data_IF_847977311674
#
_entry.id   IF_847977311674
#
_cell.length_a   1.000
_cell.length_b   1.000
_cell.length_c   1.000
_cell.angle_alpha   90.00
_cell.angle_beta   90.00
_cell.angle_gamma   90.00
#
_symmetry.space_group_name_H-M   'P 1'
#
loop_
_entity.id
_entity.type
_entity.pdbx_description
1 polymer ?
#
# COMPACT_ATOMS: atom_id res chain seq x y z
N UNK A 1 -7.64 24.08 -13.28
CA UNK A 1 -6.65 22.86 -11.89
C UNK A 1 -6.80 21.48 -12.85
N UNK A 2 -5.78 21.18 -12.74
CA UNK A 2 -5.25 19.83 -13.60
C UNK A 2 -6.52 18.59 -11.82
N UNK A 3 -7.23 17.99 -12.79
CA UNK A 3 -8.26 16.86 -12.55
C UNK A 3 -7.33 16.24 -11.95
N UNK A 4 -7.53 15.55 -10.40
CA UNK A 4 -6.53 14.56 -9.71
C UNK A 4 -7.55 13.03 -10.17
N UNK A 5 -7.56 12.37 -11.41
CA UNK A 5 -7.69 11.46 -11.90
C UNK A 5 -6.97 9.92 -10.99
N UNK A 6 -7.42 9.75 -9.95
CA UNK A 6 -7.29 8.90 -8.89
C UNK A 6 -7.76 7.70 -9.26
N UNK A 7 -7.38 6.78 -9.60
CA UNK A 7 -7.90 5.61 -9.70
C UNK A 7 -7.93 4.56 -8.24
N UNK A 8 -8.76 4.25 -7.56
CA UNK A 8 -8.86 3.36 -6.26
C UNK A 8 -9.00 2.00 -6.64
N UNK A 9 -8.51 1.21 -6.26
CA UNK A 9 -7.93 -0.08 -6.18
C UNK A 9 -9.03 -0.78 -4.70
N UNK A 10 -10.17 -1.54 -4.95
CA UNK A 10 -10.16 -2.31 -3.98
C UNK A 10 -9.48 -3.71 -3.86
N UNK A 11 -8.92 -4.10 -2.98
CA UNK A 11 -7.47 -4.65 -2.92
C UNK A 11 -8.09 -6.21 -2.46
N UNK A 12 -9.31 -6.03 -1.52
CA UNK A 12 -9.96 -6.98 -0.59
C UNK A 12 -10.57 -8.18 -2.16
N UNK A 13 -10.92 -7.38 -2.78
CA UNK A 13 -11.68 -8.76 -3.81
C UNK A 13 -10.54 -9.20 -4.36
N UNK A 14 -9.67 -8.76 -4.96
CA UNK A 14 -8.40 -9.17 -5.84
C UNK A 14 -7.57 -9.91 -5.11
N UNK A 15 -7.35 -9.67 -3.48
CA UNK A 15 -7.06 -10.65 -2.54
C UNK A 15 -7.71 -12.24 -2.45
N UNK A 16 -8.90 -11.94 -2.17
CA UNK A 16 -9.86 -13.23 -2.24
C UNK A 16 -9.88 -13.96 -3.22
N UNK A 17 -10.12 -13.41 -4.57
CA UNK A 17 -9.78 -14.15 -5.92
C UNK A 17 -8.63 -14.50 -6.46
N UNK A 18 -7.48 -14.20 -5.45
CA UNK A 18 -6.39 -14.94 -5.80
C UNK A 18 -6.34 -16.37 -4.62
N UNK A 19 -6.65 -15.85 -3.41
CA UNK A 19 -6.39 -16.80 -2.44
C UNK A 19 -7.43 -18.03 -2.68
N UNK A 20 -8.80 -17.74 -3.60
CA UNK A 20 -9.51 -18.88 -3.40
C UNK A 20 -9.09 -19.67 -4.96
N UNK A 21 -7.90 -19.51 -5.56
CA UNK A 21 -7.64 -20.68 -6.46
C UNK A 21 -6.62 -21.33 -6.43
N UNK A 22 -6.61 -22.25 -5.01
CA UNK A 22 -6.47 -23.37 -4.65
C UNK A 22 -5.55 -23.57 -3.71
N UNK A 23 -4.76 -22.13 -2.83
CA UNK A 23 -4.51 -22.63 -2.26
C UNK A 23 -4.95 -22.51 -0.74
N UNK A 24 -5.08 -23.67 0.67
CA UNK A 24 -5.24 -23.53 2.01
C UNK A 24 -4.01 -22.62 2.56
N UNK A 25 -4.03 -21.21 2.74
CA UNK A 25 -2.98 -20.19 3.22
C UNK A 25 -2.97 -20.89 4.45
N UNK A 26 -1.87 -21.76 5.56
CA UNK A 26 -1.40 -21.75 6.24
C UNK A 26 -3.18 -22.26 7.17
N UNK A 27 -3.94 -22.93 6.80
CA UNK A 27 -4.89 -23.68 7.34
C UNK A 27 -6.16 -22.57 7.85
N UNK A 28 -6.13 -21.41 7.40
CA UNK A 28 -6.60 -20.29 7.78
C UNK A 28 -8.48 -20.62 7.19
N UNK A 29 -9.28 -19.65 7.27
CA UNK A 29 -10.41 -19.78 6.79
C UNK A 29 -10.54 -18.38 5.91
N UNK A 30 -11.45 -18.69 4.86
CA UNK A 30 -11.66 -17.32 3.73
C UNK A 30 -11.83 -16.21 4.32
N UNK A 31 -12.20 -15.54 6.08
CA UNK A 31 -12.37 -15.06 6.96
C UNK A 31 -11.52 -13.93 6.44
N UNK A 32 -9.63 -14.34 7.10
CA UNK A 32 -8.91 -13.56 6.72
C UNK A 32 -9.04 -12.68 5.84
N UNK A 33 -8.69 -12.92 4.29
CA UNK A 33 -9.04 -12.48 3.12
C UNK A 33 -9.50 -11.81 3.27
N UNK A 34 -10.84 -11.41 3.70
CA UNK A 34 -11.86 -10.47 3.57
C UNK A 34 -11.46 -9.44 4.76
N UNK A 35 -10.80 -9.48 5.64
CA UNK A 35 -10.59 -8.20 6.36
C UNK A 35 -9.20 -7.94 6.73
N UNK A 36 -8.62 -7.04 5.50
CA UNK A 36 -7.43 -7.16 5.27
C UNK A 36 -6.51 -6.22 6.25
N UNK A 37 -6.93 -5.87 7.67
CA UNK A 37 -6.25 -5.71 8.68
C UNK A 37 -5.79 -6.48 9.55
N UNK A 38 -6.34 -7.98 9.78
CA UNK A 38 -5.65 -9.32 9.62
C UNK A 38 -4.90 -9.75 8.64
N UNK A 39 -4.90 -9.42 7.48
CA UNK A 39 -4.34 -9.78 6.42
C UNK A 39 -2.72 -9.29 6.32
N UNK A 40 -3.16 -8.16 6.87
CA UNK A 40 -1.18 -7.19 7.15
C UNK A 40 -1.48 -7.31 8.62
N UNK A 41 -1.47 -7.89 9.49
CA UNK A 41 -0.62 -8.24 10.91
C UNK A 41 -0.12 -8.58 10.87
N UNK A 42 1.10 -8.13 12.22
CA UNK A 42 2.38 -8.03 12.19
C UNK A 42 2.41 -9.10 13.49
N UNK A 43 3.82 -9.54 13.57
CA UNK A 43 3.86 -10.48 15.01
C UNK A 43 5.11 -9.04 15.76
N UNK A 44 5.67 -10.04 16.50
CA UNK A 44 6.07 -8.73 17.71
C UNK A 44 7.40 -8.77 16.88
N UNK A 45 8.21 -9.65 16.50
CA UNK A 45 9.00 -9.52 15.68
C UNK A 45 9.13 -8.73 14.35
N UNK A 46 7.86 -7.92 13.57
CA UNK A 46 7.76 -7.04 13.02
C UNK A 46 7.62 -8.08 11.49
N UNK A 47 7.55 -9.01 11.68
CA UNK A 47 7.32 -9.85 10.29
C UNK A 47 5.42 -10.14 10.23
N UNK A 48 5.27 -10.23 8.65
CA UNK A 48 3.74 -10.56 8.57
C UNK A 48 3.38 -11.76 9.38
N UNK A 49 2.09 -12.02 10.02
CA UNK A 49 1.56 -13.23 10.53
C UNK A 49 1.52 -13.86 9.65
N UNK A 50 0.90 -13.66 8.55
CA UNK A 50 0.38 -14.29 7.37
C UNK A 50 1.62 -13.93 5.72
N UNK A 51 2.76 -14.05 6.17
CA UNK A 51 3.75 -13.90 5.19
C UNK A 51 3.62 -14.70 3.64
N UNK A 52 3.27 -15.90 3.67
CA UNK A 52 3.12 -16.50 2.53
C UNK A 52 2.06 -15.43 1.40
N UNK A 53 1.02 -15.46 2.18
CA UNK A 53 -0.31 -14.86 1.63
C UNK A 53 0.19 -13.29 1.47
N UNK A 54 1.00 -12.49 1.94
CA UNK A 54 1.35 -11.00 1.74
C UNK A 54 2.38 -11.51 0.45
N UNK A 55 3.61 -12.51 0.37
CA UNK A 55 4.52 -12.46 -0.67
C UNK A 55 3.54 -13.04 -2.28
N UNK A 56 2.49 -13.54 -2.08
CA UNK A 56 1.65 -13.93 -2.93
C UNK A 56 0.68 -12.57 -3.91
N UNK A 57 0.08 -12.04 -2.58
CA UNK A 57 -0.53 -10.85 -2.99
C UNK A 57 0.66 -9.69 -3.77
N UNK A 58 1.57 -9.49 -3.72
CA UNK A 58 2.91 -9.13 -4.12
C UNK A 58 3.30 -9.32 -5.68
N UNK A 59 2.86 -10.80 -5.55
CA UNK A 59 3.40 -11.53 -6.72
C UNK A 59 2.32 -11.23 -7.64
N UNK A 60 0.88 -11.47 -7.18
CA UNK A 60 0.07 -11.32 -8.00
C UNK A 60 -0.22 -9.94 -8.77
N UNK A 61 -0.01 -8.70 -7.87
CA UNK A 61 -0.10 -7.34 -8.32
C UNK A 61 1.01 -7.02 -9.67
N UNK A 62 2.13 -8.19 -9.97
CA UNK A 62 2.93 -7.51 -11.10
C UNK A 62 3.03 -8.66 -11.76
N UNK A 63 1.90 -9.96 -12.02
CA UNK A 63 2.20 -10.55 -12.81
C UNK A 63 0.83 -11.50 -13.45
N UNK A 64 -0.30 -10.89 -12.83
CA UNK A 64 -1.68 -11.53 -13.05
C UNK A 64 -1.80 -9.54 -14.00
N UNK A 65 -2.62 -9.84 -15.24
CA UNK A 65 -2.37 -9.26 -16.04
C UNK A 65 -3.63 -7.90 -16.31
N UNK A 66 -4.81 -7.68 -15.04
CA UNK A 66 -5.83 -7.45 -14.98
C UNK A 66 -5.48 -6.35 -13.68
N UNK A 67 -4.21 -6.67 -12.83
CA UNK A 67 -4.17 -5.89 -11.93
C UNK A 67 -2.86 -4.84 -12.01
N UNK A 68 -2.91 -3.88 -11.23
CA UNK A 68 -2.12 -3.14 -10.99
C UNK A 68 -0.55 -3.67 -10.95
N UNK A 69 -0.01 -3.00 -11.38
CA UNK A 69 2.04 -3.37 -11.97
C UNK A 69 2.22 -4.52 -12.50
N UNK A 70 1.27 -5.05 -13.02
CA UNK A 70 1.11 -5.97 -14.21
C UNK A 70 2.32 -6.25 -15.55
N UNK A 71 2.43 -5.04 -16.23
CA UNK A 71 2.62 -4.94 -17.30
C UNK A 71 3.30 -3.52 -17.16
N UNK A 72 4.62 -3.59 -18.16
CA UNK A 72 5.19 -2.25 -17.98
C UNK A 72 4.95 -1.04 -18.42
N UNK A 73 3.87 -1.44 -19.24
CA UNK A 73 2.75 0.02 -19.13
C UNK A 73 2.30 0.71 -18.32
N UNK A 74 1.28 0.00 -17.54
CA UNK A 74 0.96 -0.18 -16.32
C UNK A 74 1.73 0.73 -15.47
N UNK A 75 3.22 -0.25 -15.00
CA UNK A 75 4.08 0.45 -14.35
C UNK A 75 4.01 1.54 -15.03
N UNK A 76 4.58 2.30 -16.37
CA UNK A 76 4.71 3.64 -16.50
C UNK A 76 3.56 4.67 -16.29
N UNK A 77 2.42 3.89 -15.99
CA UNK A 77 0.75 4.97 -15.72
C UNK A 77 1.01 4.99 -14.47
N UNK A 78 1.34 4.32 -13.25
CA UNK A 78 1.06 4.08 -11.92
C UNK A 78 2.81 4.56 -11.27
N UNK A 79 2.95 5.79 -11.66
CA UNK A 79 4.29 6.24 -11.14
C UNK A 79 4.34 6.39 -10.06
N UNK A 80 3.37 7.17 -9.17
CA UNK A 80 3.17 7.71 -7.75
C UNK A 80 1.89 7.05 -7.37
N UNK A 81 2.30 6.00 -6.31
CA UNK A 81 0.98 5.46 -5.99
C UNK A 81 0.96 5.84 -4.23
N UNK A 82 -0.28 5.63 -3.75
CA UNK A 82 -0.22 5.81 -2.37
C UNK A 82 -1.34 4.62 -1.78
N UNK A 83 -0.05 3.99 -1.16
CA UNK A 83 -1.27 2.67 -0.21
C UNK A 83 -1.51 2.94 0.81
N UNK A 84 -2.47 2.80 1.18
CA UNK A 84 -3.34 2.73 2.68
C UNK A 84 -3.47 2.03 3.49
N UNK A 85 -2.71 1.68 4.13
CA UNK A 85 -2.73 0.55 5.69
C UNK A 85 -3.03 0.80 6.94
N UNK A 86 -3.49 -0.02 8.28
CA UNK A 86 -4.77 0.23 9.52
C UNK A 86 -3.22 0.66 9.99
N UNK A 87 -2.04 0.30 10.44
CA UNK A 87 -1.04 0.42 11.02
C UNK A 87 0.06 0.75 11.08
N UNK A 88 1.28 0.94 11.80
CA UNK A 88 2.25 1.42 11.51
C UNK A 88 3.19 0.35 11.00
N UNK A 89 2.81 -0.56 11.57
CA UNK A 89 3.82 -1.52 11.74
C UNK A 89 3.66 -2.61 11.16
N UNK A 90 2.70 -2.69 9.99
CA UNK A 90 2.31 -3.26 8.51
C UNK A 90 2.81 -2.00 7.57
N UNK A 91 2.57 -1.28 7.93
CA UNK A 91 3.53 -0.44 6.57
C UNK A 91 4.85 -0.42 6.66
N UNK A 92 5.44 -0.61 7.71
CA UNK A 92 6.85 -0.71 7.80
C UNK A 92 7.38 -2.33 7.36
N UNK A 93 6.88 -2.96 7.74
CA UNK A 93 6.64 -4.95 6.92
C UNK A 93 6.70 -4.51 5.98
N UNK A 94 5.69 -3.98 5.50
CA UNK A 94 5.30 -4.15 3.97
C UNK A 94 6.71 -3.55 3.25
N UNK A 95 6.80 -2.26 3.71
CA UNK A 95 8.28 -1.24 2.93
C UNK A 95 9.43 -2.13 2.91
N UNK A 96 9.54 -2.65 3.93
CA UNK A 96 11.03 -3.79 4.03
C UNK A 96 10.50 -5.10 2.66
N UNK A 97 9.49 -5.07 2.30
CA UNK A 97 9.05 -6.25 1.95
C UNK A 97 9.28 -6.01 0.15
N UNK A 98 8.61 -4.49 -0.22
CA UNK A 98 8.65 -4.15 -1.56
C UNK A 98 10.26 -3.51 -1.86
N UNK A 99 10.86 -3.27 -0.81
CA UNK A 99 12.11 -2.99 -1.07
C UNK A 99 13.43 -3.77 -1.66
N UNK A 100 12.79 -5.11 -1.22
CA UNK A 100 13.32 -6.26 -1.84
C UNK A 100 12.90 -7.40 -2.73
N UNK A 101 12.01 -6.41 -3.06
CA UNK A 101 11.00 -7.26 -4.71
C UNK A 101 11.24 -6.83 -5.84
N UNK A 102 12.15 -7.59 -6.57
CA UNK A 102 12.06 -7.48 -7.76
C UNK A 102 11.54 -6.31 -8.87
N UNK A 103 10.67 -6.26 -8.54
CA UNK A 103 9.36 -5.06 -9.18
C UNK A 103 9.47 -4.03 -8.20
N UNK A 104 9.11 -3.83 -7.46
CA UNK A 104 8.90 -2.92 -6.59
C UNK A 104 10.19 -2.52 -5.70
N UNK A 105 11.20 -3.31 -6.01
CA UNK A 105 12.46 -2.45 -5.29
C UNK A 105 12.98 -1.40 -6.41
N UNK A 106 12.80 -1.46 -7.59
CA UNK A 106 12.94 -0.40 -8.61
C UNK A 106 12.15 1.23 -8.02
N UNK A 107 11.25 1.08 -7.11
CA UNK A 107 10.66 2.42 -6.42
C UNK A 107 11.38 3.12 -5.50
N UNK A 108 10.79 4.33 -4.78
CA UNK A 108 11.11 4.76 -3.75
C UNK A 108 10.22 4.44 -2.73
N UNK A 109 10.33 4.05 -2.04
CA UNK A 109 9.25 3.51 -0.95
C UNK A 109 9.41 4.59 0.37
N UNK A 110 7.67 4.92 0.31
CA UNK A 110 7.90 6.12 1.32
C UNK A 110 6.72 5.64 3.17
N UNK A 111 7.61 5.53 4.20
CA UNK A 111 6.10 5.35 4.84
C UNK A 111 6.21 6.67 5.77
N UNK A 112 4.75 7.22 5.20
CA UNK A 112 4.33 7.83 5.71
C UNK A 112 3.50 8.30 6.84
N UNK A 113 3.97 7.75 8.01
CA UNK A 113 3.38 7.26 9.10
C UNK A 113 3.83 7.41 10.54
N UNK A 114 3.18 8.35 11.17
CA UNK A 114 4.08 9.23 12.46
C UNK A 114 4.20 8.22 13.46
N UNK A 115 5.08 8.28 14.17
CA UNK A 115 5.24 7.29 15.21
C UNK A 115 4.89 8.02 16.48
N UNK A 116 3.99 9.26 16.52
CA UNK A 116 3.48 9.46 18.27
C UNK A 116 4.27 10.51 18.66
N UNK A 117 5.60 10.76 18.13
CA UNK A 117 6.65 12.16 19.41
C UNK A 117 5.99 13.00 18.91
N UNK A 118 5.41 13.76 17.81
CA UNK A 118 5.13 15.17 17.17
C UNK A 118 3.21 15.29 17.55
N UNK A 119 2.81 16.76 17.65
CA UNK A 119 1.41 16.85 17.36
C UNK A 119 1.10 16.46 15.71
N UNK A 120 -0.02 16.32 15.65
CA UNK A 120 -0.57 15.67 14.66
C UNK A 120 -0.43 16.17 13.25
N UNK A 121 -0.46 18.15 13.53
CA UNK A 121 0.03 18.59 12.58
C UNK A 121 1.38 18.74 11.93
N UNK A 122 2.75 18.41 12.94
CA UNK A 122 3.73 18.32 12.76
C UNK A 122 4.16 17.00 12.08
N UNK A 123 3.48 15.83 11.99
CA UNK A 123 3.45 14.93 11.66
C UNK A 123 2.89 14.64 10.46
N UNK A 124 2.25 15.31 10.24
CA UNK A 124 0.98 16.00 8.51
C UNK A 124 2.36 16.12 7.62
N UNK A 125 3.15 17.50 8.63
CA UNK A 125 4.15 17.90 7.44
C UNK A 125 5.38 17.64 7.35
N UNK A 126 5.76 17.02 8.32
CA UNK A 126 6.64 16.16 7.83
C UNK A 126 6.49 14.85 7.51
N UNK A 127 5.19 14.34 7.03
CA UNK A 127 5.07 13.04 5.97
C UNK A 127 4.85 14.19 4.64
N UNK A 128 3.71 14.99 4.50
CA UNK A 128 4.19 15.26 3.49
C UNK A 128 5.34 16.20 2.83
N UNK A 129 6.79 16.77 3.62
CA UNK A 129 8.10 16.58 3.38
C UNK A 129 8.39 15.59 2.49
N UNK A 130 8.26 14.30 3.14
CA UNK A 130 9.05 13.65 2.51
C UNK A 130 8.65 12.96 1.23
N UNK A 131 7.25 12.70 1.29
CA UNK A 131 6.49 12.40 0.20
C UNK A 131 6.69 13.47 -1.00
N UNK A 132 6.62 14.71 -0.75
CA UNK A 132 7.38 15.31 -1.71
C UNK A 132 8.67 15.49 -2.34
N UNK A 133 9.44 15.49 -1.30
CA UNK A 133 10.74 14.82 -1.46
C UNK A 133 11.19 13.72 -2.27
N UNK A 134 10.74 12.71 -2.08
CA UNK A 134 10.38 11.10 -2.72
C UNK A 134 10.13 11.28 -4.17
N UNK A 135 8.29 12.35 -4.24
CA UNK A 135 8.32 12.37 -5.57
C UNK A 135 9.09 13.67 -6.51
N UNK A 136 9.78 14.62 -6.15
CA UNK A 136 10.09 15.52 -6.74
C UNK A 136 11.91 14.84 -7.37
N UNK A 137 12.28 13.79 -6.54
CA UNK A 137 13.54 13.18 -6.62
C UNK A 137 13.53 11.50 -7.18
N UNK A 138 12.48 11.49 -7.60
CA UNK A 138 12.19 10.27 -8.16
C UNK A 138 11.38 9.74 -8.90
N UNK A 139 11.15 9.05 -10.19
CA UNK A 139 10.34 9.20 -11.00
C UNK A 139 9.67 8.08 -10.54
N UNK A 140 9.61 7.12 -9.62
CA UNK A 140 8.40 6.65 -9.42
C UNK A 140 8.43 6.12 -8.16
N UNK A 141 7.49 6.27 -7.05
CA UNK A 141 7.57 6.01 -5.87
C UNK A 141 6.22 5.38 -5.28
N UNK A 142 6.40 5.08 -4.16
CA UNK A 142 4.50 4.03 -3.65
C UNK A 142 5.23 4.67 -2.20
N UNK A 143 4.13 5.38 -1.70
CA UNK A 143 3.60 6.08 -0.46
C UNK A 143 2.97 4.85 0.85
N UNK A 144 3.37 4.48 1.86
CA UNK A 144 2.43 3.93 2.85
C UNK A 144 2.36 4.58 3.68
N UNK A 145 1.13 4.40 3.69
CA UNK A 145 0.25 5.96 5.17
C UNK A 145 -0.83 4.81 5.56
N UNK A 146 -0.82 5.67 7.10
CA UNK A 146 -1.39 4.67 7.79
C UNK A 146 -2.80 5.54 8.60
N UNK A 147 -3.81 5.10 8.82
CA UNK A 147 -5.31 5.63 9.07
C UNK A 147 -6.00 6.30 7.99
N UNK A 148 -6.42 7.00 8.68
CA UNK A 148 -6.97 8.52 6.80
C UNK A 148 -5.76 9.44 6.20
N UNK A 149 -6.31 9.39 5.13
CA UNK A 149 -5.64 10.41 4.38
C UNK A 149 -5.99 11.72 5.02
N UNK A 150 -4.60 12.12 5.45
CA UNK A 150 -4.78 13.30 6.71
C UNK A 150 -5.15 14.47 5.40
N UNK A 151 -6.11 14.99 6.23
CA UNK A 151 -7.17 16.03 5.65
C UNK A 151 -6.00 16.92 5.58
N UNK A 152 -5.83 17.61 3.74
CA UNK A 152 -5.06 18.96 3.53
C UNK A 152 -3.66 18.40 2.52
N UNK A 153 -3.61 17.32 2.16
CA UNK A 153 -2.47 16.49 1.91
C UNK A 153 -2.93 16.18 0.15
N UNK A 154 -2.59 16.67 -0.64
CA UNK A 154 -3.24 16.44 -1.95
C UNK A 154 -1.76 16.44 -3.04
N UNK A 155 -1.51 15.36 -3.33
CA UNK A 155 -0.31 15.19 -4.02
C UNK A 155 -0.75 15.05 -5.58
N UNK A 156 -0.77 15.93 -6.38
CA UNK A 156 -1.04 15.82 -8.28
C UNK A 156 -0.67 15.02 -8.45
N UNK A 157 0.27 14.93 -8.13
CA UNK A 157 1.33 13.22 -9.41
C UNK A 157 1.04 12.07 -8.45
N UNK A 158 -0.04 11.66 -7.52
CA UNK A 158 -0.52 10.44 -7.12
C UNK A 158 -1.44 9.90 -8.39
N UNK A 159 -1.13 8.25 -9.13
CA UNK A 159 -2.42 8.17 -9.75
C UNK A 159 -3.21 7.37 -9.72
N UNK A 160 -2.93 6.68 -8.43
CA UNK A 160 -3.64 5.77 -7.67
C UNK A 160 -3.73 5.68 -6.00
N UNK A 161 -4.71 5.00 -5.48
CA UNK A 161 -5.03 4.60 -4.44
C UNK A 161 -5.10 3.02 -4.39
N UNK A 162 -4.21 2.57 -3.54
CA UNK A 162 -4.61 1.07 -3.26
C UNK A 162 -4.91 0.90 -1.79
N UNK A 163 -6.36 0.67 -1.42
CA UNK A 163 -6.67 0.64 -0.30
C UNK A 163 -6.46 -0.78 0.69
N UNK A 164 -5.46 -1.01 1.49
CA UNK A 164 -5.44 -2.27 1.91
C UNK A 164 -5.54 -2.33 3.75
N UNK A 165 -6.62 -1.70 3.76
CA UNK A 165 -7.31 -1.54 5.01
C UNK A 165 -8.58 -1.38 4.98
N UNK A 166 -9.69 -2.09 6.19
CA UNK A 166 -10.84 -1.54 6.01
C UNK A 166 -11.88 -0.57 6.36
N UNK A 167 -10.92 0.50 6.57
CA UNK A 167 -11.09 1.53 6.93
C UNK A 167 -11.86 2.23 5.76
N UNK A 168 -12.94 2.82 6.23
CA UNK A 168 -13.93 3.14 5.00
C UNK A 168 -13.46 4.35 4.14
N UNK A 169 -13.13 4.55 3.54
CA UNK A 169 -12.62 5.74 2.54
C UNK A 169 -13.52 6.87 3.15
N UNK A 170 -12.54 8.09 3.81
CA UNK A 170 -13.26 8.94 4.19
C UNK A 170 -13.83 9.97 2.65
N UNK A 171 -15.64 9.82 2.98
CA UNK A 171 -16.57 10.64 2.58
C UNK A 171 -15.62 11.95 1.84
N UNK A 172 -15.18 11.85 0.47
CA UNK A 172 -14.69 13.12 -0.29
C UNK A 172 -15.38 14.32 -0.22
#
# INVERSE_FOLDING_TARGET
LPQLNLFTYQMSEIIREELQQGVEIEGETEEYAFDLNLFFSVKANGDFVYEESVDRFLEALTSQEKFPFSTPELRGELKHTFWLLDRVQSAKALARKLKAHPVFGEYEIVVAAGDGRLSEEDESQNSYDKVRDAINNHEKTITLSVGQLTTGITIPEWTAVLMLSNIKSPSL
#
